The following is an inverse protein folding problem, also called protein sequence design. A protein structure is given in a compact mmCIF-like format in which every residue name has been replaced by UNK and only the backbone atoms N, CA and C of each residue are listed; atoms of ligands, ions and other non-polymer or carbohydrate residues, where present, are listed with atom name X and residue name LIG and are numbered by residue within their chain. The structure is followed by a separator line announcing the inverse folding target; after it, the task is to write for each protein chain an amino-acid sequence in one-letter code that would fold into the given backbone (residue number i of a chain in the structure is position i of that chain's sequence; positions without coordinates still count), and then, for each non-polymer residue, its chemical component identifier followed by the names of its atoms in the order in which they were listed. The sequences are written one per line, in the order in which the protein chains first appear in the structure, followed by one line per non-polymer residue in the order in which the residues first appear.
data_IF_631824404182
#
_entry.id   IF_631824404182
#
_cell.length_a   1.000
_cell.length_b   1.000
_cell.length_c   1.000
_cell.angle_alpha   90.00
_cell.angle_beta   90.00
_cell.angle_gamma   90.00
#
_symmetry.space_group_name_H-M   'P 1'
#
loop_
_entity.id
_entity.type
_entity.pdbx_description
1 polymer ?
#
# COMPACT_ATOMS: atom_id res chain seq x y z
N UNK A 1 -51.84 73.14 -0.46
CA UNK A 1 -50.46 74.58 -0.10
C UNK A 1 -50.57 74.32 1.18
N UNK A 2 -48.97 73.84 1.23
CA UNK A 2 -48.41 74.06 2.81
C UNK A 2 -48.25 72.89 3.73
N UNK A 3 -47.44 71.86 4.23
CA UNK A 3 -46.15 72.43 4.49
C UNK A 3 -45.72 71.08 5.35
N UNK A 4 -44.26 71.01 5.12
CA UNK A 4 -43.33 69.95 5.55
C UNK A 4 -43.26 70.18 6.95
N UNK A 5 -43.15 69.06 8.27
CA UNK A 5 -42.11 68.84 9.02
C UNK A 5 -41.23 67.61 9.02
N UNK A 6 -40.48 67.37 8.52
CA UNK A 6 -39.16 66.36 8.63
C UNK A 6 -38.79 66.59 9.72
N UNK A 7 -38.57 65.33 10.64
CA UNK A 7 -37.29 65.24 11.72
C UNK A 7 -36.62 64.04 11.49
N UNK A 8 -35.61 64.79 11.59
CA UNK A 8 -34.07 63.96 10.96
C UNK A 8 -33.38 63.47 12.75
N UNK A 9 -33.40 62.09 12.74
CA UNK A 9 -32.53 61.90 13.98
C UNK A 9 -31.21 61.91 13.40
N UNK A 10 -30.49 62.28 14.05
CA UNK A 10 -28.81 62.30 13.54
C UNK A 10 -28.22 61.97 14.98
N UNK A 11 -28.63 60.29 13.95
CA UNK A 11 -27.40 59.38 15.53
C UNK A 11 -25.98 59.35 14.83
N UNK A 12 -25.06 59.71 15.67
CA UNK A 12 -23.36 60.37 15.85
C UNK A 12 -22.89 58.96 15.51
N UNK A 13 -22.21 58.02 14.73
CA UNK A 13 -21.50 56.74 15.22
C UNK A 13 -20.18 57.42 15.63
N UNK A 14 -19.55 57.38 16.62
CA UNK A 14 -18.15 57.36 17.06
C UNK A 14 -17.07 55.94 16.46
N UNK A 15 -16.89 56.57 15.55
CA UNK A 15 -15.99 55.30 15.16
C UNK A 15 -14.42 55.31 16.20
N UNK A 16 -14.36 54.49 17.24
CA UNK A 16 -12.96 53.98 17.74
C UNK A 16 -12.09 53.46 17.01
N UNK A 17 -11.22 54.11 15.93
CA UNK A 17 -9.98 53.80 15.94
C UNK A 17 -9.39 52.64 16.89
N UNK A 18 -9.85 51.21 16.62
CA UNK A 18 -8.71 50.54 17.19
C UNK A 18 -7.66 50.17 16.29
N UNK A 19 -6.75 50.15 16.94
CA UNK A 19 -5.86 49.29 15.85
C UNK A 19 -6.20 47.82 15.69
N UNK A 20 -6.18 47.35 13.96
CA UNK A 20 -6.32 46.54 13.57
C UNK A 20 -5.01 45.56 14.27
N UNK A 21 -4.58 45.43 15.29
CA UNK A 21 -3.39 44.23 15.34
C UNK A 21 -3.92 43.36 13.79
N UNK A 22 -3.34 43.14 12.88
CA UNK A 22 -3.14 42.31 11.73
C UNK A 22 -2.29 41.34 12.20
N UNK A 23 -2.94 40.62 13.04
CA UNK A 23 -2.12 38.99 13.49
C UNK A 23 -2.21 38.28 11.92
N UNK A 24 -1.77 38.67 11.13
CA UNK A 24 -0.91 37.75 10.25
C UNK A 24 -0.09 37.28 10.71
N UNK A 25 -0.74 35.42 11.60
CA UNK A 25 0.87 34.77 11.91
C UNK A 25 1.96 34.43 10.48
N UNK A 26 2.80 34.65 11.15
CA UNK A 26 4.25 34.93 10.35
C UNK A 26 4.07 33.44 9.68
N UNK A 27 4.35 33.41 7.98
CA UNK A 27 3.92 31.87 7.64
C UNK A 27 5.62 31.39 8.28
N UNK A 28 5.51 30.47 9.29
CA UNK A 28 6.39 29.59 10.12
C UNK A 28 6.58 28.39 8.62
N UNK A 29 6.91 29.25 7.49
CA UNK A 29 7.36 28.47 6.54
C UNK A 29 8.79 26.94 6.36
N UNK A 30 8.54 26.50 7.59
CA UNK A 30 9.10 24.91 8.05
C UNK A 30 8.25 24.03 7.66
N UNK A 31 7.63 23.37 6.63
CA UNK A 31 6.89 22.38 6.77
C UNK A 31 6.67 21.46 7.99
N UNK A 32 5.70 21.46 8.91
CA UNK A 32 5.58 20.58 10.40
C UNK A 32 6.06 19.45 9.82
N UNK A 33 7.25 18.45 10.12
CA UNK A 33 7.74 17.26 9.62
C UNK A 33 6.27 16.35 10.66
N UNK A 34 6.65 16.03 9.74
CA UNK A 34 5.44 14.75 10.28
C UNK A 34 5.77 13.35 10.61
N UNK A 35 6.96 13.02 9.91
CA UNK A 35 7.83 12.02 10.15
C UNK A 35 9.27 12.04 11.60
N UNK A 36 9.16 11.08 12.73
CA UNK A 36 10.31 11.21 13.45
C UNK A 36 11.88 11.51 13.01
N UNK A 37 12.34 11.99 14.26
CA UNK A 37 13.76 12.37 13.82
C UNK A 37 14.60 11.06 13.50
N UNK A 38 15.62 11.79 12.25
CA UNK A 38 16.17 11.00 11.66
C UNK A 38 15.72 10.27 10.33
N UNK A 39 14.15 10.36 10.35
CA UNK A 39 13.67 9.73 9.09
C UNK A 39 13.26 10.49 7.84
N UNK A 40 13.93 10.81 6.66
CA UNK A 40 13.60 11.29 5.47
C UNK A 40 12.07 11.42 4.68
N UNK A 41 11.34 12.38 4.80
CA UNK A 41 10.19 12.89 4.47
C UNK A 41 10.07 12.70 2.53
N UNK A 42 11.31 12.74 2.04
CA UNK A 42 11.03 12.81 0.25
C UNK A 42 12.13 12.55 0.02
N UNK A 43 12.52 12.07 -1.26
CA UNK A 43 13.02 11.24 -2.32
C UNK A 43 12.82 9.36 -2.13
N UNK A 44 13.34 8.82 -2.72
CA UNK A 44 13.56 7.53 -3.18
C UNK A 44 14.50 6.63 -2.31
N UNK A 45 14.96 4.97 -2.12
CA UNK A 45 15.13 4.10 -1.51
C UNK A 45 15.23 3.26 -2.22
N UNK A 46 16.48 2.66 -3.72
CA UNK A 46 15.87 1.74 -4.22
C UNK A 46 16.90 0.54 -3.70
N UNK A 47 15.94 -0.48 -3.41
CA UNK A 47 16.78 -1.75 -3.07
C UNK A 47 17.11 -2.65 -4.49
N UNK A 48 17.86 -3.04 -4.58
CA UNK A 48 18.72 -3.93 -5.49
C UNK A 48 19.72 -4.87 -5.64
N UNK A 49 18.61 -6.32 -6.00
CA UNK A 49 19.50 -7.41 -6.25
C UNK A 49 19.77 -7.98 -8.05
N UNK A 50 20.23 -9.24 -7.85
CA UNK A 50 20.72 -9.35 -9.71
C UNK A 50 19.68 -8.93 -10.38
N UNK A 51 18.15 -9.73 -9.90
CA UNK A 51 17.32 -9.65 -10.92
C UNK A 51 16.10 -8.84 -10.41
N UNK A 52 15.87 -8.53 -9.34
CA UNK A 52 14.96 -7.13 -8.64
C UNK A 52 15.52 -5.57 -8.51
N UNK A 53 14.64 -4.73 -8.76
CA UNK A 53 15.07 -3.16 -8.61
C UNK A 53 13.47 -3.11 -7.99
N UNK A 54 13.79 -2.17 -6.61
CA UNK A 54 11.95 -1.74 -5.94
C UNK A 54 12.94 -0.46 -5.74
N UNK A 55 12.49 0.63 -6.13
CA UNK A 55 12.58 1.99 -5.26
C UNK A 55 11.44 1.54 -4.52
N UNK A 56 11.67 2.62 -3.06
CA UNK A 56 10.46 2.99 -2.20
C UNK A 56 10.45 4.38 -2.07
N UNK A 57 8.90 5.07 -1.86
CA UNK A 57 9.30 6.70 -2.14
C UNK A 57 8.51 6.75 -0.54
N UNK A 58 9.55 7.87 -0.07
CA UNK A 58 9.24 8.43 1.17
C UNK A 58 8.27 9.33 1.11
N UNK A 59 7.61 9.69 0.22
CA UNK A 59 6.30 10.85 -0.12
C UNK A 59 5.20 9.84 0.22
N UNK A 60 4.86 8.66 0.19
CA UNK A 60 4.05 7.54 0.04
C UNK A 60 4.05 6.44 1.46
N UNK A 61 4.97 7.01 2.66
CA UNK A 61 5.26 6.36 3.91
C UNK A 61 6.21 5.10 3.50
N UNK A 62 7.39 5.40 2.62
CA UNK A 62 8.78 4.40 2.36
C UNK A 62 7.78 3.11 2.01
N UNK A 63 7.01 2.91 1.14
CA UNK A 63 5.95 1.76 0.45
C UNK A 63 7.19 1.72 -1.16
N UNK A 64 6.61 0.26 -1.31
CA UNK A 64 7.33 0.36 -3.40
C UNK A 64 6.27 1.01 -4.22
N UNK A 65 7.31 1.96 -4.47
CA UNK A 65 6.79 2.78 -5.87
C UNK A 65 6.71 1.93 -7.39
N UNK A 66 7.78 0.63 -7.53
CA UNK A 66 7.38 -0.12 -8.52
C UNK A 66 8.48 -1.15 -8.35
N UNK A 67 8.21 -2.28 -9.23
CA UNK A 67 8.54 -3.59 -8.95
C UNK A 67 9.28 -3.62 -10.26
N UNK A 68 10.49 -4.29 -10.54
CA UNK A 68 11.30 -4.46 -11.73
C UNK A 68 11.94 -5.51 -11.35
N UNK A 69 11.86 -6.75 -12.69
CA UNK A 69 12.99 -7.70 -13.09
C UNK A 69 13.35 -7.65 -14.17
N UNK A 70 14.60 -7.75 -13.77
CA UNK A 70 15.75 -7.82 -15.07
C UNK A 70 15.22 -6.77 -16.31
N UNK A 71 15.33 -5.41 -15.64
CA UNK A 71 15.02 -3.88 -16.07
C UNK A 71 13.31 -4.00 -16.66
N UNK A 72 12.63 -4.93 -16.69
CA UNK A 72 11.35 -5.24 -16.53
C UNK A 72 10.44 -4.64 -15.79
N UNK A 73 9.51 -3.31 -16.14
CA UNK A 73 8.46 -3.37 -14.98
C UNK A 73 7.16 -4.17 -15.24
N UNK A 74 7.50 -4.56 -14.20
CA UNK A 74 6.42 -5.64 -13.99
C UNK A 74 5.46 -5.49 -12.79
N UNK A 75 5.35 -4.47 -12.34
CA UNK A 75 4.37 -3.66 -10.89
C UNK A 75 4.92 -2.18 -11.64
N UNK A 76 4.01 -1.28 -11.55
CA UNK A 76 3.64 -0.11 -12.32
C UNK A 76 3.77 0.82 -11.36
N UNK A 77 4.06 2.52 -11.46
CA UNK A 77 4.13 3.13 -10.63
C UNK A 77 2.54 4.14 -10.32
N UNK A 78 1.80 3.63 -10.94
CA UNK A 78 0.72 4.24 -11.14
C UNK A 78 -0.45 3.48 -10.35
N UNK A 79 0.10 2.86 -8.99
CA UNK A 79 -0.72 2.58 -8.04
C UNK A 79 -0.13 3.02 -6.25
N UNK A 80 -0.23 2.45 -5.21
CA UNK A 80 -0.38 2.44 -4.08
C UNK A 80 -0.05 0.87 -3.68
N UNK A 81 0.93 0.61 -3.30
CA UNK A 81 2.02 -0.97 -2.74
C UNK A 81 1.38 -1.48 -1.55
N UNK A 82 1.78 -0.37 -0.18
CA UNK A 82 1.55 -1.01 0.49
C UNK A 82 0.33 -0.88 1.53
N UNK A 83 -0.22 -0.85 3.13
CA UNK A 83 -1.23 -0.95 3.34
C UNK A 83 -2.24 0.48 3.20
N UNK A 84 -3.83 0.22 3.27
CA UNK A 84 -4.09 1.54 3.22
C UNK A 84 -5.62 0.89 4.11
N UNK A 85 -6.10 2.26 5.02
CA UNK A 85 -7.61 1.65 5.27
C UNK A 85 -8.28 3.15 5.13
N UNK A 86 -9.72 2.75 5.23
CA UNK A 86 -10.46 3.97 5.51
C UNK A 86 -11.13 4.07 6.80
N UNK A 87 -11.43 4.89 7.86
CA UNK A 87 -12.21 4.80 9.06
C UNK A 87 -13.77 5.07 8.71
N UNK A 88 -14.63 4.41 9.56
CA UNK A 88 -15.75 4.50 9.12
C UNK A 88 -16.98 6.21 8.96
N UNK A 89 -16.94 5.90 7.49
CA UNK A 89 -17.17 7.12 7.30
C UNK A 89 -16.08 8.62 6.69
N UNK A 90 -14.80 8.19 6.60
CA UNK A 90 -13.66 8.99 6.74
C UNK A 90 -13.30 8.91 5.72
N UNK A 91 -12.44 9.93 5.24
CA UNK A 91 -11.30 9.36 4.07
C UNK A 91 -10.30 8.22 4.06
N UNK A 92 -9.40 7.89 3.41
CA UNK A 92 -8.56 6.97 3.10
C UNK A 92 -7.14 7.71 3.87
N UNK A 93 -6.51 6.43 4.47
CA UNK A 93 -5.35 6.91 5.23
C UNK A 93 -4.20 5.64 4.72
N UNK A 94 -2.71 5.86 4.56
CA UNK A 94 -1.63 5.23 4.07
C UNK A 94 -1.24 4.75 2.75
N UNK A 95 -0.49 4.88 2.94
CA UNK A 95 0.54 4.34 1.22
C UNK A 95 -0.29 5.80 0.39
N UNK A 96 0.96 6.47 0.47
CA UNK A 96 0.34 7.82 -0.02
C UNK A 96 -1.28 8.47 -0.55
N UNK A 97 -1.89 7.76 0.38
CA UNK A 97 -3.31 8.46 0.49
C UNK A 97 -3.00 9.49 1.34
N UNK A 98 -3.43 10.48 1.47
CA UNK A 98 -3.20 11.69 2.23
C UNK A 98 -4.70 12.62 2.30
N UNK A 99 -5.41 11.86 1.68
CA UNK A 99 -6.91 12.61 2.00
C UNK A 99 -7.52 13.00 3.38
N UNK A 100 -7.41 11.86 4.24
CA UNK A 100 -7.61 11.83 5.91
C UNK A 100 -6.28 12.04 6.64
N UNK A 101 -5.43 12.17 6.38
CA UNK A 101 -4.03 12.36 6.99
C UNK A 101 -3.14 11.73 6.03
N UNK A 102 -1.72 11.57 6.68
CA UNK A 102 -0.56 11.02 6.46
C UNK A 102 -0.06 9.93 7.38
N UNK A 103 0.32 8.87 6.73
CA UNK A 103 0.88 7.53 7.62
C UNK A 103 2.56 8.46 8.28
N UNK A 104 2.85 8.29 9.38
CA UNK A 104 3.65 8.93 10.57
C UNK A 104 4.68 7.73 10.26
N UNK A 105 5.72 7.97 9.47
CA UNK A 105 6.72 6.72 9.78
C UNK A 105 7.75 7.40 10.77
N UNK A 106 8.36 6.54 12.33
CA UNK A 106 8.87 6.76 13.23
C UNK A 106 10.23 5.99 13.09
N UNK A 107 9.78 4.96 12.14
CA UNK A 107 11.52 4.26 11.95
C UNK A 107 11.96 3.67 11.11
N UNK A 108 13.09 3.81 10.04
CA UNK A 108 13.04 2.40 9.03
C UNK A 108 14.33 1.86 9.70
N UNK A 109 14.92 0.58 9.04
CA UNK A 109 16.17 -0.10 9.52
C UNK A 109 16.15 -1.19 8.19
N UNK A 110 17.62 -0.94 7.73
CA UNK A 110 18.02 -2.11 6.37
C UNK A 110 19.01 -2.82 6.72
N UNK A 111 18.76 -4.02 6.56
CA UNK A 111 19.88 -5.16 6.56
C UNK A 111 20.10 -5.69 4.99
N UNK A 112 21.01 -5.68 4.84
CA UNK A 112 21.78 -5.60 3.73
C UNK A 112 22.97 -6.96 3.62
N UNK A 113 22.66 -8.46 3.24
CA UNK A 113 23.05 -9.54 3.84
C UNK A 113 23.66 -10.16 4.96
N UNK A 114 22.59 -10.00 5.66
CA UNK A 114 22.77 -10.04 7.29
C UNK A 114 23.62 -8.81 7.92
N UNK A 115 23.46 -7.90 7.09
CA UNK A 115 24.63 -6.13 8.06
C UNK A 115 23.59 -5.04 8.06
N UNK A 116 23.11 -4.57 9.57
CA UNK A 116 22.69 -3.71 9.21
C UNK A 116 23.06 -2.40 8.83
N UNK A 117 22.64 -1.55 7.72
CA UNK A 117 23.12 -0.76 7.23
C UNK A 117 22.34 0.41 7.36
N UNK A 118 23.04 1.88 7.29
CA UNK A 118 22.70 2.89 7.59
C UNK A 118 21.69 3.35 6.04
N UNK A 119 20.51 4.20 6.66
CA UNK A 119 20.63 5.39 5.38
C UNK A 119 20.85 6.33 6.09
N UNK A 120 21.56 6.58 4.73
CA UNK A 120 22.58 8.12 5.05
C UNK A 120 21.94 9.29 4.24
N UNK A 121 21.00 8.55 3.23
CA UNK A 121 20.66 10.07 1.99
C UNK A 121 19.44 9.49 1.38
N UNK A 122 18.14 10.31 1.07
CA UNK A 122 17.62 9.77 -0.15
C UNK A 122 18.49 9.60 -1.37
N UNK A 123 17.89 8.91 -2.27
CA UNK A 123 18.11 8.74 -3.75
C UNK A 123 19.42 7.92 -3.86
N UNK A 124 19.48 7.26 -3.23
CA UNK A 124 20.66 6.08 -3.12
C UNK A 124 20.13 4.57 -3.01
N UNK A 125 20.50 4.09 -4.10
CA UNK A 125 20.73 2.55 -4.36
C UNK A 125 21.66 1.77 -3.76
N UNK A 126 20.80 0.33 -3.05
CA UNK A 126 21.32 -0.24 -1.85
C UNK A 126 21.39 -1.46 -2.46
N UNK A 127 22.42 -2.44 -3.06
CA UNK A 127 22.55 -3.81 -3.27
C UNK A 127 23.00 -4.90 -2.37
N UNK A 128 22.38 -6.20 -2.57
CA UNK A 128 22.57 -7.09 -2.19
C UNK A 128 22.37 -8.73 -2.78
N UNK A 129 22.42 -9.23 -1.70
CA UNK A 129 21.88 -10.65 -2.25
C UNK A 129 20.75 -11.19 -2.03
N UNK A 130 20.44 -10.09 -0.40
CA UNK A 130 19.46 -10.69 0.48
C UNK A 130 19.24 -9.23 1.26
N UNK A 131 18.52 -8.19 1.13
CA UNK A 131 18.37 -6.66 1.48
C UNK A 131 16.14 -7.00 2.61
N UNK A 132 16.65 -7.00 3.87
CA UNK A 132 15.36 -6.50 4.71
C UNK A 132 15.35 -5.40 4.72
N UNK A 133 13.98 -4.54 4.37
CA UNK A 133 13.76 -3.15 5.17
C UNK A 133 12.62 -2.99 5.81
N UNK A 134 12.71 -2.71 6.96
CA UNK A 134 11.52 -2.81 7.94
C UNK A 134 11.45 -1.34 8.11
N UNK A 135 10.04 -1.06 8.66
CA UNK A 135 9.38 0.17 8.88
C UNK A 135 8.70 0.66 9.59
N UNK A 136 8.62 0.71 10.89
CA UNK A 136 7.77 0.96 11.71
C UNK A 136 7.04 2.67 11.67
N UNK A 137 5.37 2.27 11.44
CA UNK A 137 4.76 3.64 11.36
C UNK A 137 3.63 3.86 12.23
N UNK A 138 2.58 5.10 12.39
CA UNK A 138 1.57 4.81 12.48
C UNK A 138 0.53 5.45 11.23
N UNK A 139 -0.93 4.28 10.72
CA UNK A 139 -1.69 4.92 10.18
C UNK A 139 -2.72 4.81 10.66
N UNK A 140 -3.58 6.21 11.16
CA UNK A 140 -4.60 6.82 11.94
C UNK A 140 -4.34 6.11 13.37
N UNK A 141 -4.53 5.12 13.80
CA UNK A 141 -4.54 4.63 14.67
C UNK A 141 -4.35 3.56 15.27
N UNK A 142 -3.69 2.77 14.26
CA UNK A 142 -2.89 1.46 13.64
C UNK A 142 -1.52 1.21 14.14
N UNK A 143 -0.91 0.88 14.84
CA UNK A 143 0.65 0.80 14.75
C UNK A 143 1.09 -0.02 14.24
N UNK A 144 2.09 0.20 13.32
CA UNK A 144 2.40 -0.65 12.13
C UNK A 144 3.91 -0.93 11.76
N UNK A 145 3.97 -2.26 11.59
CA UNK A 145 5.22 -2.59 10.99
C UNK A 145 5.23 -3.71 9.95
N UNK A 146 5.62 -3.01 9.10
CA UNK A 146 6.17 -3.58 7.64
C UNK A 146 7.19 -3.87 7.32
N UNK A 147 7.32 -4.86 6.53
CA UNK A 147 8.80 -5.87 6.18
C UNK A 147 8.29 -5.92 4.60
N UNK A 148 9.71 -5.38 3.58
CA UNK A 148 9.96 -6.02 2.76
C UNK A 148 11.28 -6.81 2.67
N UNK A 149 11.29 -7.90 2.33
CA UNK A 149 12.71 -8.99 1.82
C UNK A 149 13.04 -8.72 0.51
N UNK A 150 13.89 -8.76 0.18
CA UNK A 150 14.30 -8.82 -1.44
C UNK A 150 15.55 -9.57 -1.58
N UNK A 151 14.89 -10.67 -2.20
CA UNK A 151 16.23 -11.87 -2.81
C UNK A 151 16.31 -11.72 -4.07
N UNK A 152 17.09 -12.31 -4.67
CA UNK A 152 17.27 -13.14 -6.24
C UNK A 152 16.36 -13.59 -7.07
N UNK A 153 15.10 -14.01 -6.29
CA UNK A 153 14.36 -14.99 -5.94
C UNK A 153 13.30 -14.50 -5.84
N UNK A 154 12.62 -13.64 -5.13
CA UNK A 154 11.24 -13.47 -4.77
C UNK A 154 11.43 -11.58 -4.09
N UNK A 155 9.94 -11.12 -3.75
CA UNK A 155 9.92 -10.14 -2.92
C UNK A 155 8.84 -10.80 -2.13
N UNK A 156 9.38 -10.52 -0.34
CA UNK A 156 8.22 -10.90 0.90
C UNK A 156 7.74 -9.75 1.00
N UNK A 157 6.71 -9.74 1.56
CA UNK A 157 6.10 -8.59 2.08
C UNK A 157 5.37 -8.82 3.37
N UNK A 158 5.77 -8.17 4.92
CA UNK A 158 4.80 -8.35 6.07
C UNK A 158 4.10 -7.11 6.48
N UNK A 159 3.00 -7.16 6.82
CA UNK A 159 2.59 -6.06 7.15
C UNK A 159 1.88 -6.57 8.83
N UNK A 160 2.21 -6.02 10.08
CA UNK A 160 1.57 -6.12 11.36
C UNK A 160 0.91 -4.70 11.30
N UNK A 161 -0.20 -4.91 12.39
CA UNK A 161 -0.57 -4.08 12.47
C UNK A 161 -1.10 -4.15 13.96
N UNK A 162 -1.22 -2.89 14.97
CA UNK A 162 -2.14 -3.14 16.21
C UNK A 162 -2.80 -1.65 16.29
N UNK A 163 -4.35 -2.17 16.78
CA UNK A 163 -5.05 -1.14 16.93
C UNK A 163 -5.14 -0.24 18.34
N UNK A 164 -4.82 1.03 18.02
CA UNK A 164 -4.30 1.52 19.48
C UNK A 164 -5.02 2.63 20.42
N UNK A 165 -6.93 2.43 19.36
CA UNK A 165 -7.89 2.23 20.40
C UNK A 165 -8.83 1.56 19.67
N UNK A 166 -9.93 1.36 20.56
CA UNK A 166 -11.13 1.20 19.50
C UNK A 166 -11.63 1.68 18.54
N UNK A 167 -11.73 1.14 17.34
CA UNK A 167 -11.88 1.68 15.98
C UNK A 167 -12.95 0.91 15.38
N UNK A 168 -13.58 1.55 14.19
CA UNK A 168 -14.44 0.81 13.20
C UNK A 168 -14.13 1.46 11.54
N UNK A 169 -13.68 0.93 11.11
CA UNK A 169 -13.48 0.62 9.37
C UNK A 169 -14.41 0.20 8.67
N UNK A 170 -14.60 1.17 7.48
CA UNK A 170 -15.16 0.74 6.50
C UNK A 170 -14.21 -0.19 4.94
N UNK A 171 -13.25 -0.01 4.86
CA UNK A 171 -12.17 -0.99 4.34
C UNK A 171 -10.51 -1.36 4.90
N UNK A 172 -10.17 -2.04 4.94
CA UNK A 172 -8.84 -2.33 4.88
C UNK A 172 -8.34 -3.51 3.98
N UNK A 173 -7.14 -2.87 3.14
CA UNK A 173 -6.71 -3.50 1.98
C UNK A 173 -5.08 -4.01 2.56
N UNK A 174 -4.51 -5.13 3.03
CA UNK A 174 -3.40 -5.40 3.22
C UNK A 174 -2.14 -4.67 2.26
N UNK A 175 -2.20 -5.48 0.78
CA UNK A 175 -1.41 -5.18 -0.19
C UNK A 175 -2.27 -4.99 -1.51
N UNK A 176 -2.04 -3.88 -2.41
CA UNK A 176 -2.10 -3.70 -3.54
C UNK A 176 -1.37 -3.10 -4.86
N UNK A 177 -1.03 -4.78 -5.57
CA UNK A 177 -0.14 -4.94 -6.87
C UNK A 177 -0.71 -4.57 -8.04
N UNK A 178 -0.34 -3.22 -8.26
CA UNK A 178 -0.97 -2.67 -9.89
C UNK A 178 0.03 -3.29 -11.33
N UNK A 179 -0.55 -4.32 -11.62
CA UNK A 179 0.06 -4.86 -12.73
C UNK A 179 -0.22 -4.17 -14.09
N UNK A 180 0.52 -4.60 -15.20
CA UNK A 180 0.93 -4.39 -16.57
C UNK A 180 -0.81 -4.34 -17.24
N UNK A 181 -1.44 -3.51 -17.89
CA UNK A 181 -2.61 -3.68 -18.63
C UNK A 181 -2.43 -4.65 -20.06
N UNK A 182 -0.93 -4.69 -20.08
CA UNK A 182 -0.40 -5.64 -20.90
C UNK A 182 -0.56 -7.32 -20.79
N UNK A 183 -0.83 -7.43 -19.43
CA UNK A 183 -1.59 -8.77 -18.86
C UNK A 183 -3.21 -9.13 -19.40
N UNK A 184 -3.01 -10.67 -20.03
CA UNK A 184 -4.25 -10.86 -20.58
C UNK A 184 -4.80 -12.06 -20.02
N UNK A 185 -4.51 -12.51 -19.30
CA UNK A 185 -5.04 -13.75 -18.40
C UNK A 185 -4.64 -13.90 -17.20
N UNK A 186 -5.54 -14.37 -16.10
CA UNK A 186 -5.14 -14.71 -14.70
C UNK A 186 -5.05 -16.04 -14.47
N UNK A 187 -5.03 -16.55 -13.41
CA UNK A 187 -5.04 -18.04 -12.91
C UNK A 187 -4.82 -17.88 -11.46
N UNK A 188 -5.72 -18.56 -10.80
CA UNK A 188 -5.40 -18.72 -9.24
C UNK A 188 -5.81 -20.26 -8.96
N UNK A 189 -5.31 -20.21 -7.63
CA UNK A 189 -5.59 -21.61 -6.84
C UNK A 189 -6.32 -21.15 -5.97
N UNK A 190 -7.53 -21.74 -5.51
CA UNK A 190 -8.34 -21.39 -4.75
C UNK A 190 -7.95 -22.28 -3.12
N UNK A 191 -8.34 -22.00 -2.07
CA UNK A 191 -8.16 -22.65 -0.36
C UNK A 191 -8.41 -24.23 -1.15
N UNK A 192 -9.15 -24.88 -2.03
CA UNK A 192 -9.60 -26.20 -1.88
C UNK A 192 -8.47 -27.22 -2.59
N UNK A 193 -7.35 -26.10 -3.36
CA UNK A 193 -6.44 -26.52 -4.57
C UNK A 193 -7.36 -26.54 -5.46
N UNK A 194 -8.20 -25.82 -6.26
CA UNK A 194 -9.33 -25.92 -7.37
C UNK A 194 -8.43 -24.39 -8.10
N UNK A 195 -8.21 -24.96 -9.16
CA UNK A 195 -7.39 -24.06 -10.30
C UNK A 195 -8.45 -23.54 -11.20
N UNK A 196 -8.82 -21.97 -10.79
CA UNK A 196 -9.08 -21.29 -12.23
C UNK A 196 -8.50 -20.18 -12.87
N UNK A 197 -9.08 -20.13 -13.79
CA UNK A 197 -8.14 -18.98 -15.00
C UNK A 197 -9.49 -18.27 -15.58
N UNK A 198 -9.44 -16.89 -16.27
CA UNK A 198 -9.80 -16.40 -17.08
C UNK A 198 -9.11 -14.92 -18.10
N UNK A 199 -9.98 -14.52 -18.76
CA UNK A 199 -9.09 -13.34 -19.49
C UNK A 199 -9.06 -12.02 -18.91
N UNK A 200 -8.40 -11.08 -18.93
CA UNK A 200 -7.92 -9.90 -18.77
C UNK A 200 -8.36 -8.97 -19.97
N UNK A 201 -9.31 -8.17 -19.94
CA UNK A 201 -9.99 -7.85 -21.38
C UNK A 201 -10.58 -5.94 -20.80
N UNK A 202 -9.78 -5.10 -19.36
CA UNK A 202 -10.39 -4.04 -19.52
C UNK A 202 -11.70 -3.94 -18.70
N UNK A 203 -12.39 -5.10 -18.17
CA UNK A 203 -13.91 -4.62 -18.35
C UNK A 203 -14.28 -3.69 -17.25
N UNK A 204 -13.60 -2.94 -16.64
CA UNK A 204 -13.53 -2.55 -15.03
C UNK A 204 -14.45 -3.48 -14.02
N UNK A 205 -14.38 -4.73 -14.32
CA UNK A 205 -15.08 -5.17 -13.56
C UNK A 205 -13.91 -6.12 -12.40
N UNK A 206 -14.45 -7.08 -11.38
CA UNK A 206 -13.25 -7.82 -10.79
C UNK A 206 -13.34 -8.74 -11.42
N UNK A 207 -12.15 -9.49 -11.96
CA UNK A 207 -12.17 -10.53 -12.78
C UNK A 207 -12.06 -11.85 -11.74
N UNK A 208 -11.41 -11.58 -10.40
CA UNK A 208 -11.17 -12.20 -8.94
C UNK A 208 -12.03 -11.52 -8.03
N UNK A 209 -13.20 -11.98 -7.33
CA UNK A 209 -13.24 -11.38 -5.92
C UNK A 209 -13.64 -12.63 -5.17
N UNK A 210 -12.63 -13.50 -4.82
CA UNK A 210 -12.77 -14.78 -3.44
C UNK A 210 -11.36 -14.79 -2.81
N UNK A 211 -11.59 -15.73 -2.00
CA UNK A 211 -10.31 -16.43 -1.16
C UNK A 211 -9.54 -17.17 -2.31
N UNK A 212 -8.15 -17.15 -1.77
CA UNK A 212 -7.06 -17.45 -2.99
C UNK A 212 -5.80 -17.70 -2.11
N UNK A 213 -5.30 -19.24 -2.44
CA UNK A 213 -4.05 -19.51 -1.91
C UNK A 213 -2.90 -18.37 -2.75
N UNK A 214 -2.83 -18.76 -4.04
CA UNK A 214 -2.19 -17.47 -4.99
C UNK A 214 -2.98 -17.26 -5.94
N UNK A 215 -2.72 -15.82 -6.62
CA UNK A 215 -3.01 -15.71 -8.02
C UNK A 215 -2.16 -15.39 -9.18
N UNK A 216 -2.16 -15.32 -10.02
CA UNK A 216 -1.17 -14.84 -11.09
C UNK A 216 -1.62 -14.22 -12.21
N UNK A 217 -0.99 -13.55 -12.71
CA UNK A 217 -1.37 -12.74 -14.54
C UNK A 217 -0.32 -12.82 -15.13
N UNK A 218 -0.96 -13.55 -16.42
CA UNK A 218 0.51 -13.18 -17.29
C UNK A 218 0.45 -12.11 -18.34
N UNK A 219 1.33 -11.75 -18.74
CA UNK A 219 1.64 -10.93 -19.95
C UNK A 219 2.66 -11.25 -20.80
N UNK A 220 2.04 -11.30 -22.10
CA UNK A 220 2.63 -11.88 -23.34
C UNK A 220 3.42 -10.99 -23.72
N UNK A 221 3.36 -9.94 -23.70
CA UNK A 221 4.57 -8.69 -24.27
C UNK A 221 5.78 -9.34 -23.71
N UNK A 222 6.43 -9.06 -22.42
CA UNK A 222 7.56 -9.59 -21.43
C UNK A 222 7.60 -11.09 -21.25
N UNK A 223 6.78 -11.47 -21.70
CA UNK A 223 6.77 -13.49 -21.14
C UNK A 223 6.47 -13.81 -19.85
N UNK A 224 6.12 -12.75 -19.15
CA UNK A 224 6.12 -13.08 -18.05
C UNK A 224 4.95 -13.02 -17.27
N UNK A 225 4.81 -13.69 -15.97
CA UNK A 225 3.95 -13.94 -15.35
C UNK A 225 4.10 -13.66 -13.63
N UNK A 226 2.87 -12.54 -13.00
CA UNK A 226 3.44 -11.72 -12.07
C UNK A 226 2.51 -12.97 -11.37
N UNK A 227 2.95 -13.39 -10.36
CA UNK A 227 2.42 -14.93 -9.35
C UNK A 227 2.68 -13.84 -7.89
N UNK A 228 1.49 -13.91 -6.79
CA UNK A 228 1.31 -13.31 -5.65
C UNK A 228 0.95 -14.82 -4.78
N UNK A 229 1.67 -15.53 -3.69
CA UNK A 229 1.33 -16.02 -2.94
C UNK A 229 0.85 -15.80 -1.80
N UNK A 230 0.23 -16.31 -1.03
CA UNK A 230 -0.66 -15.62 0.03
C UNK A 230 0.05 -17.47 1.03
N UNK A 231 0.56 -17.68 2.35
CA UNK A 231 0.88 -18.12 3.62
C UNK A 231 -0.24 -18.58 4.05
N UNK A 232 -1.10 -17.24 4.19
CA UNK A 232 -2.45 -17.51 5.10
C UNK A 232 -3.58 -17.00 4.23
N UNK A 233 -4.56 -18.05 3.80
CA UNK A 233 -5.81 -17.41 3.38
C UNK A 233 -6.52 -16.62 4.17
N UNK A 234 -6.76 -15.09 3.61
CA UNK A 234 -7.21 -14.08 4.36
C UNK A 234 -8.31 -14.43 4.79
N UNK A 235 -8.56 -13.80 5.84
CA UNK A 235 -9.57 -13.69 6.77
C UNK A 235 -10.32 -12.42 7.50
N UNK A 236 -11.45 -12.20 7.64
CA UNK A 236 -12.10 -11.06 8.36
C UNK A 236 -13.56 -10.61 7.49
N UNK A 237 -14.38 -10.02 8.09
CA UNK A 237 -15.29 -9.26 7.77
C UNK A 237 -15.73 -8.98 5.78
N UNK A 238 -15.60 -10.28 5.57
CA UNK A 238 -16.04 -9.99 3.93
C UNK A 238 -14.40 -9.95 3.25
N UNK A 239 -13.28 -10.48 3.52
CA UNK A 239 -12.31 -10.14 3.14
C UNK A 239 -12.61 -11.13 1.58
N UNK A 240 -10.94 -10.81 1.06
CA UNK A 240 -11.18 -11.19 -0.44
C UNK A 240 -9.92 -11.15 -0.78
N UNK A 241 -9.39 -12.23 -1.81
CA UNK A 241 -8.09 -11.57 -2.88
C UNK A 241 -8.99 -11.32 -4.08
N UNK A 242 -8.72 -10.46 -4.98
CA UNK A 242 -9.32 -9.57 -5.80
C UNK A 242 -8.30 -9.31 -7.12
N UNK A 243 -8.74 -9.39 -8.10
CA UNK A 243 -8.26 -8.62 -9.66
C UNK A 243 -8.87 -7.97 -10.38
N UNK A 244 -8.99 -6.40 -10.04
CA UNK A 244 -9.62 -5.11 -10.88
C UNK A 244 -9.17 -5.35 -12.50
N UNK A 245 -9.76 -5.70 -12.83
CA UNK A 245 -9.60 -5.39 -14.81
C UNK A 245 -9.87 -4.06 -14.97
N UNK A 246 -8.86 -3.68 -15.34
CA UNK A 246 -8.68 -1.47 -15.58
C UNK A 246 -8.17 -1.68 -16.80
N UNK A 247 -8.35 -0.36 -17.66
CA UNK A 247 -7.66 -0.32 -18.89
C UNK A 247 -5.91 -0.05 -18.56
N UNK A 248 -5.83 1.04 -17.12
CA UNK A 248 -4.69 1.33 -17.00
C UNK A 248 -3.43 0.48 -16.42
N UNK A 249 -4.30 -0.39 -15.60
CA UNK A 249 -3.62 -1.43 -14.81
C UNK A 249 -4.50 -3.09 -14.46
N UNK A 250 -3.79 -3.93 -14.29
CA UNK A 250 -4.57 -5.15 -13.98
C UNK A 250 -4.45 -5.24 -12.22
N UNK A 251 -4.89 -4.77 -11.42
CA UNK A 251 -4.57 -4.56 -9.73
C UNK A 251 -5.20 -5.42 -9.12
N UNK A 252 -4.17 -6.13 -8.38
CA UNK A 252 -4.12 -7.31 -7.25
C UNK A 252 -4.66 -6.50 -5.92
N UNK A 253 -5.70 -7.16 -5.30
CA UNK A 253 -5.68 -6.38 -4.00
C UNK A 253 -5.91 -7.51 -2.84
N UNK A 254 -5.30 -7.54 -1.98
CA UNK A 254 -5.56 -8.21 -1.13
C UNK A 254 -6.63 -7.78 0.56
N UNK A 255 -7.61 -7.70 0.14
CA UNK A 255 -8.48 -6.95 1.47
C UNK A 255 -9.20 -8.14 2.14
N UNK A 256 -8.65 -7.46 3.90
CA UNK A 256 -9.18 -8.05 4.79
C UNK A 256 -10.48 -8.02 5.54
N UNK A 257 -10.75 -6.64 5.15
CA UNK A 257 -12.41 -6.32 5.40
C UNK A 257 -13.28 -5.62 4.63
N UNK A 258 -14.55 -5.29 4.60
CA UNK A 258 -15.05 -4.42 4.09
C UNK A 258 -16.40 -3.98 5.59
N UNK A 259 -16.10 -3.28 6.26
CA UNK A 259 -16.69 -2.92 7.26
C UNK A 259 -16.47 -3.96 8.35
N UNK A 260 -15.84 -3.02 9.26
CA UNK A 260 -15.39 -4.05 10.86
C UNK A 260 -14.80 -3.37 11.74
N UNK A 261 -15.08 -3.35 13.50
CA UNK A 261 -14.63 -2.92 13.95
C UNK A 261 -13.59 -3.72 14.84
N UNK A 262 -12.35 -3.16 15.18
CA UNK A 262 -11.52 -3.79 16.28
C UNK A 262 -11.21 -2.65 17.47
N UNK A 263 -11.01 -3.83 18.42
CA UNK A 263 -10.62 -3.72 20.10
C UNK A 263 -8.82 -2.78 19.93
N UNK A 264 -9.11 -1.98 20.92
CA UNK A 264 -7.66 -1.51 22.01
C UNK A 264 -6.83 -3.27 21.57
N UNK A 265 -5.48 -3.28 20.87
CA UNK A 265 -4.42 -4.27 21.57
C UNK A 265 -5.04 -5.51 20.16
N UNK A 266 -6.01 -4.90 19.26
CA UNK A 266 -6.22 -6.41 18.20
C UNK A 266 -5.14 -6.52 17.28
N UNK A 267 -4.73 -7.52 17.00
CA UNK A 267 -3.46 -7.19 16.35
C UNK A 267 -4.04 -8.06 15.21
N UNK A 268 -3.43 -7.40 13.79
CA UNK A 268 -3.49 -7.90 12.27
C UNK A 268 -2.41 -8.17 11.93
N UNK A 269 -1.97 -9.68 11.27
CA UNK A 269 -0.80 -9.83 10.35
C UNK A 269 -1.10 -10.80 9.17
N UNK A 270 -0.79 -10.69 7.74
CA UNK A 270 -0.71 -10.69 6.98
C UNK A 270 0.66 -10.95 5.95
N UNK A 271 1.06 -11.47 5.17
CA UNK A 271 2.36 -11.71 4.63
C UNK A 271 1.82 -12.35 2.97
N UNK A 272 2.27 -11.59 2.05
CA UNK A 272 2.76 -12.20 0.46
C UNK A 272 3.78 -12.10 0.27
N UNK A 273 4.09 -12.89 -0.49
CA UNK A 273 5.02 -13.39 -1.46
C UNK A 273 5.05 -13.27 -3.17
N UNK A 274 5.56 -12.13 -4.03
CA UNK A 274 5.70 -11.95 -5.19
C UNK A 274 6.64 -12.05 -5.79
N UNK A 275 6.08 -12.73 -6.95
CA UNK A 275 7.55 -13.25 -7.63
C UNK A 275 7.07 -13.27 -8.89
N UNK A 276 8.12 -12.57 -10.06
CA UNK A 276 8.08 -12.36 -11.40
C UNK A 276 8.93 -13.93 -12.41
N UNK A 277 8.04 -14.15 -13.06
CA UNK A 277 8.37 -15.68 -13.58
C UNK A 277 8.15 -15.31 -14.99
N UNK A 278 9.90 -15.28 -15.23
CA UNK A 278 10.19 -15.31 -16.89
C UNK A 278 9.72 -16.12 -17.85
N UNK A 279 10.06 -16.50 -18.90
CA UNK A 279 9.84 -17.36 -19.72
C UNK A 279 8.44 -18.45 -19.42
N UNK A 280 7.59 -17.52 -19.28
CA UNK A 280 6.61 -18.22 -19.12
C UNK A 280 5.54 -17.93 -20.85
N UNK A 281 5.01 -18.58 -21.31
CA UNK A 281 4.50 -18.50 -22.23
C UNK A 281 2.91 -18.80 -22.35
N UNK A 282 1.98 -18.71 -21.15
CA UNK A 282 0.87 -18.55 -20.40
C UNK A 282 0.27 -19.84 -20.72
N UNK A 283 1.08 -20.79 -21.24
CA UNK A 283 0.58 -22.10 -20.62
C UNK A 283 0.61 -22.64 -19.09
N UNK A 284 1.13 -21.34 -18.08
CA UNK A 284 1.56 -21.67 -16.29
C UNK A 284 1.92 -22.71 -16.35
N UNK A 285 2.66 -23.33 -16.99
CA UNK A 285 3.46 -24.47 -16.72
C UNK A 285 4.87 -23.88 -15.67
N UNK A 286 5.43 -22.84 -15.61
CA UNK A 286 6.69 -22.10 -14.79
C UNK A 286 5.52 -21.93 -13.83
N UNK A 287 4.62 -20.90 -14.16
CA UNK A 287 3.90 -20.36 -12.82
C UNK A 287 3.20 -21.33 -11.77
N UNK A 288 3.20 -22.60 -11.94
CA UNK A 288 2.67 -23.60 -11.04
C UNK A 288 3.79 -24.13 -10.50
N UNK A 289 4.77 -24.71 -11.13
CA UNK A 289 6.07 -25.26 -10.49
C UNK A 289 6.79 -24.14 -9.65
N UNK A 290 6.48 -22.69 -9.79
CA UNK A 290 6.88 -21.34 -9.00
C UNK A 290 5.75 -21.30 -7.93
N UNK A 291 4.60 -21.72 -7.94
CA UNK A 291 4.03 -21.38 -6.96
C UNK A 291 3.70 -22.85 -5.79
N UNK A 292 4.20 -24.17 -6.22
CA UNK A 292 4.33 -25.16 -5.29
C UNK A 292 6.14 -24.85 -4.63
N UNK A 293 6.94 -24.02 -5.58
CA UNK A 293 8.58 -23.73 -5.01
C UNK A 293 8.23 -22.76 -4.04
N UNK A 294 7.09 -22.33 -3.81
CA UNK A 294 7.10 -20.90 -3.08
C UNK A 294 6.02 -21.91 -1.65
N UNK A 295 5.13 -22.65 -2.12
CA UNK A 295 4.73 -23.24 -1.04
C UNK A 295 5.27 -24.03 -0.06
N UNK A 296 6.60 -24.95 -0.91
CA UNK A 296 6.99 -25.84 0.47
C UNK A 296 7.80 -24.58 0.68
N UNK A 297 9.15 -23.63 0.65
CA UNK A 297 9.77 -22.76 0.70
C UNK A 297 8.66 -21.78 2.29
N UNK A 298 7.40 -21.21 1.89
CA UNK A 298 6.96 -20.76 2.84
C UNK A 298 5.51 -21.54 2.95
N UNK A 299 6.01 -22.61 3.88
CA UNK A 299 4.62 -23.32 4.18
C UNK A 299 3.11 -23.06 4.44
N UNK A 300 2.14 -23.39 4.13
CA UNK A 300 0.72 -22.24 4.67
C UNK A 300 0.51 -22.45 6.42
N UNK A 301 0.11 -21.68 6.21
CA UNK A 301 -0.14 -21.13 8.05
C UNK A 301 -1.19 -21.97 8.46
N UNK A 302 -1.38 -22.30 9.56
CA UNK A 302 -2.40 -22.84 10.59
C UNK A 302 -3.47 -21.43 10.52
N UNK A 303 -4.51 -21.75 10.00
CA UNK A 303 -5.84 -20.89 10.04
C UNK A 303 -5.80 -21.10 11.44
N UNK A 304 -5.36 -19.46 12.79
CA UNK A 304 -5.83 -19.16 13.80
C UNK A 304 -7.38 -18.89 13.39
N UNK A 305 -7.94 -19.50 14.04
CA UNK A 305 -9.52 -18.90 14.12
C UNK A 305 -8.79 -17.21 15.34
N UNK A 306 -9.44 -16.45 14.70
CA UNK A 306 -9.42 -14.93 14.79
C UNK A 306 -10.63 -14.88 15.49
N UNK A 307 -11.15 -14.78 16.65
CA UNK A 307 -12.60 -14.91 17.36
C UNK A 307 -12.94 -13.43 16.78
#
# INVERSE_FOLDING_TARGET
MNQFLSACWLTLTLVSAFPVSAANPEPTDTPQRLYDEGVPETGFLTLKTDNYTLPLDAASGWTIDKMLYDDYEFGLNNGQYGTVLRPKGQQWWGTGHKEGGREVVHRLQLIVDGKETPITKTSETITGKRIEFIKESTIWKFKVRAEIILTNSEIFERTQMEALEDVDLDLLYYFMHSFPPTSTKWMVQLPDGTIETGPLAHSKKMAVNKDTTWVAQFNPEQQLSSLCYTPRVIAGNQSASMIWDLDRYHKYYLRHNNGQSFKKGDQLDFTVIVKAIPKETGNWQATKKAAESLMKQFPAEKQTSEE
#
